data_IF_279294933052
#
_entry.id   IF_279294933052
#
_cell.length_a   1.000
_cell.length_b   1.000
_cell.length_c   1.000
_cell.angle_alpha   90.00
_cell.angle_beta   90.00
_cell.angle_gamma   90.00
#
_symmetry.space_group_name_H-M   'P 1'
#
loop_
_entity.id
_entity.type
_entity.pdbx_description
1 polymer ?
#
# COMPACT_ATOMS: atom_id res chain seq x y z
N UNK A 1 35.28 82.55 -26.88
CA UNK A 1 34.87 83.37 -25.54
C UNK A 1 35.60 81.55 -24.59
N UNK A 2 37.02 81.90 -24.42
CA UNK A 2 37.79 82.59 -23.21
C UNK A 2 37.49 81.69 -22.02
N UNK A 3 38.25 81.61 -21.64
CA UNK A 3 38.52 81.47 -19.72
C UNK A 3 38.54 80.30 -19.03
N UNK A 4 39.41 79.19 -18.51
CA UNK A 4 40.62 79.39 -18.07
C UNK A 4 40.53 78.25 -16.94
N UNK A 5 41.74 77.65 -16.69
CA UNK A 5 42.41 76.74 -15.65
C UNK A 5 42.11 77.11 -14.30
N UNK A 6 42.18 75.94 -12.88
CA UNK A 6 43.10 75.46 -12.30
C UNK A 6 42.58 74.73 -11.22
N UNK A 7 43.17 73.49 -11.30
CA UNK A 7 44.13 72.99 -10.23
C UNK A 7 43.53 72.51 -8.38
N UNK A 8 43.59 71.64 -7.95
CA UNK A 8 44.43 70.41 -7.94
C UNK A 8 43.99 69.67 -6.53
N UNK A 9 44.29 68.15 -6.74
CA UNK A 9 44.92 67.88 -5.70
C UNK A 9 44.47 67.07 -4.99
N UNK A 10 44.89 65.47 -4.36
CA UNK A 10 44.69 64.58 -3.07
C UNK A 10 43.61 63.51 -3.36
N UNK A 11 43.85 62.28 -3.40
CA UNK A 11 44.35 60.80 -3.60
C UNK A 11 43.35 60.18 -2.74
N UNK A 12 42.95 59.87 -2.86
CA UNK A 12 42.85 57.56 -2.06
C UNK A 12 42.54 56.86 -2.38
N UNK A 13 43.15 55.66 -2.91
CA UNK A 13 42.94 54.46 -2.47
C UNK A 13 41.88 53.21 -3.30
N UNK A 14 42.86 52.89 -4.07
CA UNK A 14 42.00 51.04 -4.56
C UNK A 14 41.68 50.55 -3.21
N UNK A 15 40.72 50.04 -3.74
CA UNK A 15 39.82 48.99 -2.87
C UNK A 15 38.58 48.38 -3.79
N UNK A 16 38.79 47.58 -4.98
CA UNK A 16 37.52 46.91 -5.06
C UNK A 16 38.11 45.70 -5.82
N UNK A 17 39.01 44.62 -5.20
CA UNK A 17 39.17 43.81 -5.24
C UNK A 17 38.84 42.54 -4.45
N UNK A 18 37.57 42.80 -3.59
CA UNK A 18 37.06 42.21 -2.43
C UNK A 18 35.54 41.96 -2.77
N UNK A 19 35.10 41.92 -3.80
CA UNK A 19 33.48 41.38 -4.28
C UNK A 19 33.37 40.16 -4.84
N UNK A 20 34.37 39.72 -5.57
CA UNK A 20 34.64 38.74 -6.81
C UNK A 20 34.77 37.05 -5.49
N UNK A 21 35.28 36.98 -4.38
CA UNK A 21 35.32 36.13 -3.55
C UNK A 21 34.34 35.40 -2.64
N UNK A 22 33.50 36.62 -2.50
CA UNK A 22 31.89 35.92 -1.38
C UNK A 22 30.42 35.93 -1.84
N UNK A 23 30.73 36.44 -3.65
CA UNK A 23 29.61 35.69 -4.27
C UNK A 23 29.39 34.00 -4.65
N UNK A 24 30.97 33.90 -4.90
CA UNK A 24 31.61 32.36 -4.64
C UNK A 24 30.96 31.50 -3.54
N UNK A 25 31.22 31.90 -2.70
CA UNK A 25 31.40 31.36 -1.20
C UNK A 25 29.52 31.12 -0.51
N UNK A 26 28.87 32.33 -1.06
CA UNK A 26 27.59 31.98 -0.65
C UNK A 26 26.83 31.24 -1.78
N UNK A 27 27.33 31.57 -2.92
CA UNK A 27 26.76 30.39 -4.23
C UNK A 27 27.18 28.54 -3.50
N UNK A 28 27.81 28.53 -3.16
CA UNK A 28 28.72 26.97 -2.56
C UNK A 28 27.68 26.40 -1.06
N UNK A 29 27.64 27.78 -0.44
CA UNK A 29 26.95 27.40 0.96
C UNK A 29 25.44 27.40 0.60
N UNK A 30 24.69 27.96 -0.09
CA UNK A 30 23.41 27.58 -0.54
C UNK A 30 23.22 26.47 -1.13
N UNK A 31 23.85 26.00 -2.43
CA UNK A 31 24.28 24.54 -2.96
C UNK A 31 24.30 23.79 -2.08
N UNK A 32 25.42 24.08 -0.61
CA UNK A 32 25.46 23.02 0.42
C UNK A 32 24.20 22.66 1.22
N UNK A 33 23.46 24.06 1.32
CA UNK A 33 21.99 24.01 2.42
C UNK A 33 21.12 23.14 1.37
N UNK A 34 21.15 23.25 0.37
CA UNK A 34 20.05 22.43 -0.78
C UNK A 34 20.19 21.12 -0.98
N UNK A 35 21.79 20.83 -0.42
CA UNK A 35 21.98 19.21 -0.58
C UNK A 35 21.57 18.36 1.06
N UNK A 36 22.03 18.96 2.13
CA UNK A 36 21.38 18.73 3.27
C UNK A 36 19.89 18.60 4.17
N UNK A 37 19.11 18.67 3.19
CA UNK A 37 17.82 18.42 3.37
C UNK A 37 17.28 17.56 2.84
N UNK A 38 17.39 16.38 2.63
CA UNK A 38 17.22 15.08 2.70
C UNK A 38 17.91 14.41 3.64
N UNK A 39 17.20 14.72 4.71
CA UNK A 39 17.30 13.38 5.72
C UNK A 39 16.71 12.28 5.79
N UNK A 40 17.32 11.48 5.03
CA UNK A 40 16.49 9.84 5.04
C UNK A 40 15.66 9.47 5.94
N UNK A 41 14.89 8.71 5.55
CA UNK A 41 13.97 8.27 6.42
C UNK A 41 14.93 7.53 7.51
N UNK A 42 14.46 8.01 8.45
CA UNK A 42 14.56 6.94 10.20
C UNK A 42 13.95 5.43 9.72
N UNK A 43 15.02 4.42 8.80
CA UNK A 43 15.21 3.36 9.59
C UNK A 43 15.65 3.26 10.64
N UNK A 44 15.33 2.35 11.46
CA UNK A 44 16.00 2.10 13.20
C UNK A 44 17.10 2.60 12.68
N UNK A 45 17.88 3.38 13.76
CA UNK A 45 19.36 3.70 13.16
C UNK A 45 20.34 2.69 13.37
N UNK A 46 21.74 2.24 12.75
CA UNK A 46 22.79 1.73 11.93
C UNK A 46 22.75 0.80 13.35
N UNK A 47 22.54 1.74 14.71
CA UNK A 47 23.06 1.72 15.64
C UNK A 47 22.15 0.73 16.68
N UNK A 48 20.47 0.93 16.41
CA UNK A 48 19.38 0.04 17.08
C UNK A 48 19.35 -1.26 15.85
N UNK A 49 19.40 -1.05 14.52
CA UNK A 49 19.70 -2.29 14.04
C UNK A 49 20.50 -3.20 14.63
N UNK A 50 21.20 -2.86 14.93
CA UNK A 50 22.15 -4.10 15.47
C UNK A 50 21.88 -4.65 16.67
N UNK A 51 21.24 -3.93 17.36
CA UNK A 51 20.69 -4.72 18.99
C UNK A 51 19.15 -5.42 18.60
N UNK A 52 18.90 -5.80 17.76
CA UNK A 52 17.49 -6.02 17.88
C UNK A 52 17.83 -7.74 16.84
N UNK A 53 17.66 -8.67 17.16
CA UNK A 53 18.05 -9.92 16.41
C UNK A 53 16.83 -10.98 16.08
N UNK A 54 16.54 -11.19 15.05
CA UNK A 54 15.27 -12.64 15.04
C UNK A 54 15.59 -13.46 15.94
N UNK A 55 14.54 -14.13 16.39
CA UNK A 55 13.87 -15.26 17.20
C UNK A 55 13.45 -16.34 16.54
N UNK A 56 14.26 -18.00 16.64
CA UNK A 56 13.72 -18.82 15.76
C UNK A 56 12.36 -19.20 16.46
N UNK A 57 11.15 -19.84 15.55
CA UNK A 57 10.45 -20.31 16.58
C UNK A 57 10.27 -21.39 17.21
N UNK A 58 11.50 -22.12 17.22
CA UNK A 58 12.53 -23.27 18.54
C UNK A 58 12.66 -22.58 19.53
N UNK A 59 13.49 -21.56 18.93
CA UNK A 59 14.40 -20.76 20.77
C UNK A 59 12.84 -20.29 21.32
N UNK A 60 12.06 -19.44 20.40
CA UNK A 60 10.68 -18.71 21.55
C UNK A 60 10.24 -19.97 21.94
N UNK A 61 9.53 -21.24 21.68
CA UNK A 61 9.06 -22.15 22.20
C UNK A 61 10.17 -22.57 23.55
N UNK A 62 11.46 -22.90 23.15
CA UNK A 62 12.37 -23.12 24.64
C UNK A 62 12.28 -22.13 25.17
N UNK A 63 12.29 -20.58 25.22
CA UNK A 63 12.17 -19.49 25.79
C UNK A 63 10.69 -19.63 26.72
N UNK A 64 9.44 -19.62 26.16
CA UNK A 64 7.93 -19.49 26.85
C UNK A 64 7.96 -20.67 27.58
N UNK A 65 8.26 -22.03 26.97
CA UNK A 65 7.71 -23.40 28.13
C UNK A 65 9.40 -23.32 28.85
N UNK A 66 10.10 -22.52 28.92
CA UNK A 66 11.32 -22.18 30.50
C UNK A 66 10.54 -21.11 31.35
N UNK A 67 10.01 -20.42 30.68
CA UNK A 67 8.97 -19.10 31.61
C UNK A 67 8.14 -19.61 32.36
N UNK A 68 7.37 -20.88 32.34
CA UNK A 68 6.53 -21.73 32.86
C UNK A 68 6.87 -22.20 34.10
N UNK A 69 7.93 -22.48 33.77
CA UNK A 69 8.56 -23.15 34.93
C UNK A 69 9.09 -22.45 36.27
N UNK A 70 9.30 -21.02 36.07
CA UNK A 70 9.67 -19.91 37.23
C UNK A 70 8.22 -20.04 37.61
N UNK A 71 8.40 -20.21 39.35
CA UNK A 71 7.58 -19.83 40.17
C UNK A 71 7.04 -18.32 40.57
N UNK A 72 7.19 -17.47 39.49
CA UNK A 72 7.10 -16.09 39.62
C UNK A 72 6.21 -15.65 38.43
N UNK A 73 5.91 -16.78 37.19
CA UNK A 73 5.23 -16.11 36.45
C UNK A 73 4.15 -16.70 36.44
N UNK A 74 2.67 -15.46 36.20
CA UNK A 74 1.62 -15.35 36.65
C UNK A 74 0.60 -15.80 35.16
N UNK A 75 1.34 -16.18 34.35
CA UNK A 75 0.88 -16.93 33.30
C UNK A 75 0.38 -18.33 33.67
N UNK A 76 -0.91 -18.84 33.68
CA UNK A 76 -0.88 -20.22 33.83
C UNK A 76 -0.33 -21.38 33.00
N UNK A 77 0.10 -22.53 32.98
CA UNK A 77 0.56 -23.58 32.41
C UNK A 77 -0.73 -23.79 31.62
N UNK A 78 -1.49 -23.47 32.04
CA UNK A 78 -2.85 -23.84 30.94
C UNK A 78 -3.48 -22.05 30.07
N UNK A 79 -2.48 -21.60 29.96
CA UNK A 79 -2.74 -20.04 28.57
C UNK A 79 -1.73 -20.14 27.78
N UNK A 80 -0.33 -20.59 28.28
CA UNK A 80 0.78 -21.20 27.39
C UNK A 80 0.63 -22.33 26.68
N UNK A 81 0.23 -23.56 27.04
CA UNK A 81 -0.84 -24.49 26.59
C UNK A 81 -1.84 -24.10 25.68
N UNK A 82 -2.07 -23.06 25.14
CA UNK A 82 -2.78 -22.52 24.64
C UNK A 82 -2.18 -21.70 23.32
N UNK A 83 -0.97 -21.37 23.29
CA UNK A 83 -0.32 -21.48 22.01
C UNK A 83 0.11 -22.27 21.11
N UNK A 84 -0.36 -22.18 19.84
CA UNK A 84 0.08 -23.11 18.94
C UNK A 84 0.64 -22.76 17.94
N UNK A 85 2.28 -23.36 18.76
CA UNK A 85 3.72 -23.20 18.15
C UNK A 85 3.47 -24.09 16.72
N UNK A 86 2.73 -24.57 16.50
CA UNK A 86 2.43 -25.15 14.85
C UNK A 86 2.04 -24.35 14.14
N UNK A 87 1.44 -23.28 14.29
CA UNK A 87 1.26 -21.98 13.53
C UNK A 87 2.04 -20.46 13.74
N UNK A 88 3.10 -21.00 14.18
CA UNK A 88 3.88 -20.15 14.75
C UNK A 88 4.40 -19.33 13.21
N UNK A 89 5.07 -17.88 13.06
CA UNK A 89 5.25 -17.24 12.04
C UNK A 89 6.16 -16.26 11.96
N UNK A 90 6.81 -15.97 11.34
CA UNK A 90 7.92 -14.68 11.44
C UNK A 90 7.41 -13.38 10.12
N UNK A 91 7.29 -12.12 10.81
CA UNK A 91 6.42 -11.25 10.23
C UNK A 91 7.85 -10.36 10.23
N UNK A 92 7.78 -9.27 9.23
CA UNK A 92 8.86 -8.47 8.83
C UNK A 92 8.48 -7.63 9.93
N UNK A 93 9.41 -6.87 10.43
CA UNK A 93 9.80 -5.74 11.57
C UNK A 93 10.19 -4.39 10.72
N UNK A 94 9.14 -3.56 10.50
CA UNK A 94 9.29 -2.15 9.72
C UNK A 94 10.05 -1.40 10.21
N UNK A 95 11.25 -1.34 9.13
CA UNK A 95 12.62 -0.60 9.12
C UNK A 95 13.49 -1.56 9.93
N UNK A 96 13.29 -2.69 9.53
CA UNK A 96 14.69 -4.05 10.05
C UNK A 96 14.43 -4.82 9.08
N UNK A 97 15.99 -5.50 8.81
CA UNK A 97 16.09 -6.69 8.28
C UNK A 97 15.40 -7.85 9.09
N UNK A 98 15.34 -7.60 10.24
CA UNK A 98 14.94 -8.52 11.43
C UNK A 98 13.54 -9.02 11.22
N UNK A 99 13.55 -10.66 11.68
CA UNK A 99 11.74 -10.75 11.61
C UNK A 99 11.25 -11.29 13.16
N UNK A 100 10.08 -11.00 13.46
CA UNK A 100 9.35 -10.97 14.61
C UNK A 100 8.70 -12.07 14.50
N UNK A 101 9.13 -13.14 15.83
CA UNK A 101 8.02 -14.58 16.06
C UNK A 101 6.73 -14.38 16.22
N UNK A 102 6.26 -14.93 16.14
CA UNK A 102 4.61 -14.68 15.92
C UNK A 102 3.86 -15.78 16.65
N UNK A 103 3.12 -16.06 17.32
CA UNK A 103 3.01 -17.43 17.93
C UNK A 103 1.23 -16.91 18.64
N UNK A 104 0.41 -17.79 17.68
CA UNK A 104 -1.22 -17.08 17.53
C UNK A 104 -1.67 -18.15 19.12
N UNK A 105 -2.73 -17.53 19.63
CA UNK A 105 -3.29 -17.99 20.92
C UNK A 105 -4.57 -19.26 20.20
N UNK A 106 -5.01 -20.15 20.16
CA UNK A 106 -5.99 -21.28 20.34
C UNK A 106 -7.63 -20.53 20.50
N UNK A 107 -7.51 -19.71 21.56
CA UNK A 107 -8.76 -19.08 21.67
C UNK A 107 -9.01 -18.02 21.08
N UNK A 108 -8.24 -17.82 19.58
CA UNK A 108 -8.74 -16.88 18.79
C UNK A 108 -10.46 -16.60 18.14
N UNK A 109 -10.67 -15.62 17.55
CA UNK A 109 -12.35 -15.96 17.19
C UNK A 109 -12.68 -14.03 16.50
N UNK A 110 -13.41 -14.62 15.89
CA UNK A 110 -14.14 -12.93 14.84
C UNK A 110 -13.84 -11.99 15.27
N UNK A 111 -13.71 -11.37 16.73
CA UNK A 111 -14.19 -10.31 17.92
C UNK A 111 -12.53 -10.18 18.36
N UNK A 112 -11.74 -11.21 18.93
CA UNK A 112 -10.64 -11.56 19.47
C UNK A 112 -9.44 -12.29 18.95
N UNK A 113 -8.46 -11.32 18.95
CA UNK A 113 -7.13 -12.12 18.18
C UNK A 113 -5.92 -11.96 19.31
N UNK A 114 -5.68 -12.73 20.33
CA UNK A 114 -4.00 -12.73 20.77
C UNK A 114 -3.06 -13.34 20.16
N UNK A 115 -1.70 -13.20 20.52
CA UNK A 115 -0.77 -13.72 20.13
C UNK A 115 0.52 -13.16 20.49
N UNK A 116 1.80 -13.95 21.12
CA UNK A 116 2.59 -13.58 21.30
C UNK A 116 3.75 -13.02 20.33
N UNK A 117 4.42 -12.01 20.85
CA UNK A 117 5.81 -11.46 19.87
C UNK A 117 7.15 -11.92 20.59
N UNK A 118 7.50 -12.40 19.79
CA UNK A 118 9.43 -12.67 20.90
C UNK A 118 10.34 -12.05 19.50
N UNK A 119 11.02 -11.38 20.23
CA UNK A 119 12.09 -10.59 19.46
C UNK A 119 13.35 -11.24 20.71
N UNK A 120 14.28 -10.96 19.99
CA UNK A 120 15.94 -10.33 21.35
C UNK A 120 16.15 -9.26 20.68
N UNK A 121 16.65 -8.64 21.90
CA UNK A 121 16.62 -6.82 22.18
C UNK A 121 18.42 -7.38 23.29
N UNK A 122 19.34 -6.58 22.83
CA UNK A 122 20.71 -6.41 23.29
C UNK A 122 20.94 -8.26 23.58
N UNK A 123 21.02 -9.45 22.97
CA UNK A 123 20.59 -10.21 22.75
C UNK A 123 20.31 -10.97 24.40
N UNK A 124 18.82 -10.25 24.92
CA UNK A 124 18.08 -10.30 25.42
C UNK A 124 16.34 -11.29 25.06
N UNK A 125 15.93 -12.22 25.51
CA UNK A 125 14.81 -12.91 24.63
C UNK A 125 13.76 -12.02 25.21
N UNK A 126 12.92 -11.12 24.38
CA UNK A 126 11.82 -10.72 25.32
C UNK A 126 10.37 -10.85 24.29
N UNK A 127 9.27 -10.72 25.38
CA UNK A 127 8.04 -11.43 24.70
C UNK A 127 6.64 -10.54 25.28
N UNK A 128 5.87 -10.23 24.66
CA UNK A 128 4.79 -9.30 24.97
C UNK A 128 3.47 -10.22 24.34
N UNK A 129 2.20 -10.11 25.52
CA UNK A 129 0.88 -10.55 24.83
C UNK A 129 0.89 -9.40 24.18
N UNK A 130 0.26 -9.84 22.79
CA UNK A 130 -0.33 -8.69 21.99
C UNK A 130 -1.94 -9.24 21.68
N UNK A 131 -3.18 -8.02 22.11
CA UNK A 131 -4.16 -8.81 22.10
C UNK A 131 -5.22 -7.85 20.89
N UNK A 132 -5.38 -8.11 19.84
CA UNK A 132 -6.75 -7.07 19.34
C UNK A 132 -8.15 -7.46 19.25
N UNK A 133 -8.83 -6.57 19.94
CA UNK A 133 -10.04 -6.87 19.91
C UNK A 133 -10.84 -5.79 18.66
N UNK A 134 -11.79 -6.49 17.88
CA UNK A 134 -12.52 -5.85 17.02
C UNK A 134 -13.47 -5.50 17.38
N UNK A 135 -13.92 -3.69 16.89
CA UNK A 135 -15.19 -3.29 17.18
C UNK A 135 -16.23 -3.46 16.89
N UNK A 136 -16.42 -4.04 15.58
CA UNK A 136 -16.92 -4.82 14.68
C UNK A 136 -16.87 -6.22 14.41
N UNK A 137 -17.84 -6.83 13.69
CA UNK A 137 -17.50 -8.39 13.01
C UNK A 137 -16.90 -7.80 11.73
N UNK A 138 -16.21 -6.76 11.13
CA UNK A 138 -15.91 -6.12 9.63
C UNK A 138 -14.20 -6.70 9.91
N UNK A 139 -13.92 -8.25 9.25
CA UNK A 139 -12.52 -8.67 9.56
C UNK A 139 -11.56 -8.75 8.30
N UNK A 140 -12.70 -7.50 7.60
CA UNK A 140 -11.70 -7.25 6.44
C UNK A 140 -11.32 -6.36 6.21
N UNK A 141 -10.22 -5.10 5.95
CA UNK A 141 -9.51 -3.99 5.84
C UNK A 141 -8.95 -3.59 6.82
N UNK A 142 -8.57 -2.22 6.91
CA UNK A 142 -7.71 -1.79 8.37
C UNK A 142 -8.38 -1.63 9.38
N UNK A 143 -8.03 -2.49 10.41
CA UNK A 143 -8.27 -2.62 11.73
C UNK A 143 -8.73 -1.87 12.45
N UNK A 144 -10.25 -1.34 13.14
CA UNK A 144 -11.09 -0.94 13.76
C UNK A 144 -11.41 -1.38 15.49
N UNK A 145 -10.96 -1.07 16.55
CA UNK A 145 -10.83 -1.53 17.80
C UNK A 145 -10.11 -1.47 18.77
N UNK A 146 -9.64 -1.91 19.90
CA UNK A 146 -8.60 -2.00 20.40
C UNK A 146 -7.32 -3.05 20.54
N UNK A 147 -6.65 -2.43 20.73
CA UNK A 147 -5.06 -3.12 21.14
C UNK A 147 -4.79 -3.25 22.45
N UNK A 148 -4.10 -4.39 23.06
CA UNK A 148 -3.81 -3.97 24.21
C UNK A 148 -2.45 -5.41 24.17
N UNK A 149 -1.66 -5.01 25.48
CA UNK A 149 -0.19 -5.04 25.02
C UNK A 149 0.30 -5.42 26.41
N UNK A 150 0.41 -6.67 26.86
CA UNK A 150 0.35 -7.16 28.60
C UNK A 150 2.08 -8.24 28.22
N UNK A 151 2.44 -7.82 29.41
CA UNK A 151 3.45 -9.19 30.04
C UNK A 151 3.03 -10.08 30.03
N UNK A 152 3.97 -11.40 30.02
CA UNK A 152 3.45 -12.90 30.25
C UNK A 152 3.41 -12.74 31.23
N UNK A 153 2.80 -12.08 32.27
CA UNK A 153 2.73 -12.31 33.78
C UNK A 153 0.86 -11.60 33.68
N UNK A 154 0.92 -11.42 32.41
CA UNK A 154 -0.38 -10.34 32.15
C UNK A 154 -0.81 -9.23 32.91
N UNK A 155 0.63 -8.75 33.41
CA UNK A 155 0.74 -7.22 33.66
C UNK A 155 0.64 -6.04 32.22
N UNK A 156 -0.91 -5.36 32.41
CA UNK A 156 -0.85 -4.05 30.92
C UNK A 156 0.25 -3.15 31.12
N UNK A 157 0.89 -3.45 29.61
CA UNK A 157 2.12 -2.14 29.41
C UNK A 157 1.42 -1.19 28.67
N UNK A 158 0.53 -1.44 27.49
CA UNK A 158 0.20 -0.22 26.95
C UNK A 158 -0.89 -0.70 25.96
N UNK A 159 -1.72 0.28 25.66
CA UNK A 159 -3.03 -0.18 24.92
C UNK A 159 -3.22 0.99 23.50
N UNK A 160 -4.15 0.59 22.68
CA UNK A 160 -4.69 1.64 22.06
C UNK A 160 -5.91 1.48 21.41
N UNK A 161 -6.66 2.55 21.25
CA UNK A 161 -7.66 2.46 20.36
C UNK A 161 -7.31 3.16 18.62
N UNK A 162 -8.01 1.95 17.79
CA UNK A 162 -7.63 2.13 16.45
C UNK A 162 -8.97 2.19 15.54
N UNK A 163 -8.86 3.33 14.91
CA UNK A 163 -10.15 3.37 13.44
C UNK A 163 -9.55 3.18 12.35
N UNK A 164 -9.75 2.38 11.32
CA UNK A 164 -9.87 2.33 10.14
C UNK A 164 -7.96 2.28 10.14
N UNK A 165 -7.26 1.37 11.13
CA UNK A 165 -5.67 1.60 10.79
C UNK A 165 -5.25 2.53 11.46
N UNK A 166 -5.47 3.42 11.89
CA UNK A 166 -5.03 4.97 12.76
C UNK A 166 -5.46 4.67 14.36
N UNK A 167 -4.20 5.01 15.16
CA UNK A 167 -4.32 5.18 15.67
C UNK A 167 -4.78 6.27 16.96
N UNK A 168 -5.99 6.31 17.27
CA UNK A 168 -6.86 7.87 17.75
C UNK A 168 -6.60 8.16 18.99
N UNK A 169 -6.50 7.01 19.96
CA UNK A 169 -5.99 7.09 21.56
C UNK A 169 -5.09 6.37 22.17
N UNK A 170 -4.78 6.64 23.40
CA UNK A 170 -3.89 5.46 23.97
C UNK A 170 -4.88 5.05 25.10
N UNK A 171 -4.17 4.17 25.36
CA UNK A 171 -4.96 3.46 27.06
C UNK A 171 -3.91 3.46 27.97
N UNK A 172 -3.65 4.47 29.12
CA UNK A 172 -2.84 4.40 30.04
C UNK A 172 -3.67 4.12 31.19
N UNK A 173 -2.43 3.41 32.37
CA UNK A 173 -2.62 3.09 33.55
C UNK A 173 -3.25 4.15 34.37
N UNK A 174 -4.39 4.45 35.32
CA UNK A 174 -4.70 5.29 35.86
C UNK A 174 -4.65 5.39 37.28
N UNK A 175 -3.47 6.47 37.80
CA UNK A 175 -2.54 6.64 39.12
C UNK A 175 -3.99 7.08 39.93
N UNK A 176 -4.97 5.91 39.68
CA UNK A 176 -5.93 6.36 41.00
C UNK A 176 -5.76 6.02 42.28
N UNK A 177 -4.99 6.82 42.83
CA UNK A 177 -4.59 6.50 44.93
C UNK A 177 -5.61 6.08 45.50
N UNK A 178 -6.03 5.35 44.95
CA UNK A 178 -7.39 4.57 46.11
C UNK A 178 -6.92 2.95 46.38
N UNK A 179 -6.24 3.05 48.03
CA UNK A 179 -6.12 2.35 49.01
C UNK A 179 -7.98 1.13 48.93
N UNK A 180 -8.20 -0.31 48.24
CA UNK A 180 -9.10 -0.80 49.05
C UNK A 180 -8.59 -2.17 49.18
N UNK A 181 -8.66 -2.65 49.47
CA UNK A 181 -8.26 -4.36 49.53
C UNK A 181 -9.75 -5.32 49.41
N UNK A 182 -9.02 -5.14 48.00
CA UNK A 182 -10.31 -6.59 47.42
C UNK A 182 -9.33 -7.14 46.27
N UNK A 183 -8.94 -7.95 46.23
CA UNK A 183 -8.28 -9.86 45.30
C UNK A 183 -8.72 -9.67 44.11
N UNK A 184 -9.05 -9.18 43.07
CA UNK A 184 -9.05 -9.04 42.16
C UNK A 184 -8.44 -7.84 41.26
N UNK A 185 -7.55 -7.54 40.80
CA UNK A 185 -6.39 -6.77 39.85
C UNK A 185 -7.05 -6.14 38.60
N UNK A 186 -8.53 -5.72 39.27
CA UNK A 186 -9.08 -4.56 38.03
C UNK A 186 -7.93 -3.57 38.01
N UNK A 187 -6.95 -3.73 36.71
CA UNK A 187 -6.75 -2.09 36.80
C UNK A 187 -7.32 -1.13 35.94
N UNK A 188 -7.80 0.41 36.31
CA UNK A 188 -8.60 1.20 35.76
C UNK A 188 -8.05 1.79 34.65
N UNK A 189 -8.39 1.70 33.33
CA UNK A 189 -7.26 1.81 32.63
C UNK A 189 -8.16 3.31 31.90
N UNK A 190 -7.33 4.63 31.93
CA UNK A 190 -7.86 6.15 31.24
C UNK A 190 -7.40 6.36 30.08
N UNK A 191 -8.77 6.68 29.14
CA UNK A 191 -8.10 6.73 27.42
C UNK A 191 -7.94 8.33 27.33
N UNK A 192 -6.90 8.42 27.19
CA UNK A 192 -6.33 9.51 26.77
C UNK A 192 -6.15 9.98 25.12
N UNK A 193 -6.25 11.36 24.64
CA UNK A 193 -6.34 11.78 23.19
C UNK A 193 -5.11 11.71 23.25
N UNK A 194 -4.39 11.29 21.74
CA UNK A 194 -2.90 11.52 21.16
C UNK A 194 -2.84 12.83 21.29
N UNK A 195 -2.68 13.78 21.09
CA UNK A 195 -2.38 15.26 20.57
C UNK A 195 -1.93 15.41 19.11
N UNK A 196 -1.26 14.10 18.28
CA UNK A 196 -1.05 14.82 16.89
C UNK A 196 -1.63 13.90 16.21
N UNK A 197 -1.69 14.54 14.51
CA UNK A 197 -2.61 14.02 13.65
C UNK A 197 -2.12 12.88 13.15
N UNK A 198 -3.58 12.16 13.33
CA UNK A 198 -3.32 10.98 13.32
C UNK A 198 -2.24 10.29 11.77
N UNK A 199 -1.67 9.36 11.93
CA UNK A 199 -0.58 8.12 11.38
C UNK A 199 -1.27 7.26 11.09
N UNK A 200 -1.00 6.66 10.07
CA UNK A 200 -1.23 4.96 9.54
C UNK A 200 -0.02 4.10 10.39
N UNK A 201 -0.60 2.96 11.36
CA UNK A 201 0.20 2.63 11.85
C UNK A 201 0.55 1.36 11.42
N UNK A 202 1.27 0.70 12.02
CA UNK A 202 1.35 -1.08 11.76
C UNK A 202 1.59 -1.65 12.72
N UNK A 203 0.94 -2.91 13.38
CA UNK A 203 0.66 -3.83 14.16
C UNK A 203 2.05 -4.19 14.33
N UNK A 204 3.36 -4.27 13.88
CA UNK A 204 4.40 -4.67 14.72
C UNK A 204 5.16 -3.61 14.42
N UNK A 205 4.76 -1.94 14.01
CA UNK A 205 5.90 -1.14 14.84
C UNK A 205 6.59 -1.07 16.22
N UNK A 206 7.68 -1.02 16.30
CA UNK A 206 8.74 -1.09 17.37
C UNK A 206 8.11 0.09 18.04
N UNK A 207 8.33 0.95 18.27
CA UNK A 207 7.67 2.10 18.96
C UNK A 207 6.62 2.03 19.68
N UNK A 208 5.28 1.43 19.03
CA UNK A 208 4.31 0.95 19.55
C UNK A 208 4.26 -0.03 20.85
N UNK A 209 5.10 -0.94 20.53
CA UNK A 209 5.43 -2.00 21.14
C UNK A 209 6.12 -1.92 22.39
N UNK A 210 7.35 -1.53 22.12
CA UNK A 210 9.02 -1.42 23.12
C UNK A 210 9.19 -0.31 23.05
N UNK A 211 9.17 1.12 22.39
CA UNK A 211 9.19 2.21 22.42
C UNK A 211 8.69 2.58 24.26
N UNK A 212 9.68 3.89 24.59
CA UNK A 212 9.31 4.59 25.78
C UNK A 212 8.37 5.53 25.18
N UNK A 213 6.88 5.74 25.56
CA UNK A 213 5.98 6.16 25.31
C UNK A 213 6.21 7.84 25.83
N UNK A 214 6.85 8.34 25.61
CA UNK A 214 7.04 10.12 26.07
C UNK A 214 7.88 11.00 25.11
N UNK A 215 8.86 10.75 24.54
CA UNK A 215 10.43 11.13 24.05
C UNK A 215 10.66 10.67 22.66
N UNK A 216 9.58 10.21 21.46
CA UNK A 216 10.70 9.97 20.43
C UNK A 216 9.07 9.68 18.98
N UNK A 217 8.49 10.39 18.91
CA UNK A 217 7.74 10.51 18.24
C UNK A 217 7.79 11.48 17.13
N UNK A 218 8.77 11.15 16.32
CA UNK A 218 9.40 12.28 16.02
C UNK A 218 8.16 13.09 14.23
N UNK A 219 8.59 13.87 13.90
CA UNK A 219 7.95 14.55 12.86
C UNK A 219 8.45 13.93 11.59
N UNK A 220 7.82 13.25 10.72
CA UNK A 220 8.20 13.22 9.31
C UNK A 220 6.87 12.67 8.51
N UNK A 221 6.61 13.24 7.03
CA UNK A 221 5.39 13.00 6.81
C UNK A 221 5.91 12.01 5.96
N UNK A 222 5.63 10.34 6.84
CA UNK A 222 5.47 9.42 5.55
C UNK A 222 4.21 8.91 4.83
N UNK A 223 4.38 8.94 3.71
CA UNK A 223 3.24 8.10 2.79
C UNK A 223 3.31 6.75 2.26
N UNK A 224 2.82 6.11 2.73
CA UNK A 224 2.91 4.91 2.43
C UNK A 224 3.28 4.08 4.01
N UNK A 225 2.04 3.72 4.95
CA UNK A 225 1.79 2.77 5.99
C UNK A 225 0.70 1.99 5.52
N UNK A 226 0.87 0.69 5.10
CA UNK A 226 -0.03 -0.73 5.65
C UNK A 226 -0.90 -0.60 6.83
N UNK A 227 -1.94 0.27 6.74
CA UNK A 227 -2.57 0.18 8.43
C UNK A 227 -3.24 -0.93 8.71
N UNK A 228 -2.78 -1.26 9.88
CA UNK A 228 -2.79 -2.34 11.13
C UNK A 228 -4.10 -3.41 9.86
N UNK A 229 -3.67 -4.49 9.75
CA UNK A 229 -4.78 -5.55 9.55
C UNK A 229 -5.08 -6.17 10.58
N UNK A 230 -6.39 -7.01 10.37
CA UNK A 230 -6.84 -7.73 11.16
C UNK A 230 -6.40 -9.24 10.84
N UNK A 231 -6.56 -9.65 9.77
CA UNK A 231 -5.43 -10.96 8.65
C UNK A 231 -4.53 -10.88 8.76
N UNK A 232 -3.35 -10.02 9.60
CA UNK A 232 -1.63 -9.94 9.43
C UNK A 232 -1.13 -11.17 10.30
N UNK A 233 -1.73 -12.14 10.07
CA UNK A 233 -1.27 -13.66 9.94
C UNK A 233 -0.22 -13.65 8.76
N UNK A 234 0.84 -13.15 8.46
CA UNK A 234 1.58 -12.95 7.38
C UNK A 234 2.31 -14.68 7.56
N UNK A 235 2.13 -15.22 6.14
CA UNK A 235 2.73 -16.62 6.20
C UNK A 235 4.11 -16.97 6.48
N UNK A 236 3.97 -18.09 6.89
CA UNK A 236 5.46 -18.93 6.94
C UNK A 236 4.84 -20.50 7.02
N UNK A 237 5.03 -21.62 5.20
CA UNK A 237 4.63 -22.29 5.03
C UNK A 237 4.41 -23.97 5.76
N UNK A 238 3.34 -24.43 6.06
CA UNK A 238 3.12 -25.51 6.49
C UNK A 238 1.67 -25.91 6.00
N UNK A 239 1.35 -26.56 5.10
CA UNK A 239 -0.79 -26.62 4.91
C UNK A 239 -1.41 -26.88 5.54
N UNK A 240 -2.60 -26.27 5.04
CA UNK A 240 -3.72 -26.77 5.54
C UNK A 240 -5.14 -25.87 5.41
N UNK A 241 -5.77 -26.06 4.27
CA UNK A 241 -6.90 -25.05 3.82
C UNK A 241 -6.91 -23.33 3.36
N UNK A 242 -6.52 -23.16 2.39
CA UNK A 242 -6.33 -22.04 1.92
C UNK A 242 -8.15 -21.03 2.30
N UNK A 243 -8.09 -20.03 3.29
CA UNK A 243 -9.07 -19.18 2.92
C UNK A 243 -8.64 -18.16 2.38
N UNK A 244 -9.51 -18.37 1.08
CA UNK A 244 -8.82 -17.44 0.02
C UNK A 244 -8.99 -16.01 -0.19
N UNK A 245 -8.70 -15.03 0.04
CA UNK A 245 -8.69 -13.58 -0.05
C UNK A 245 -9.90 -12.81 -1.10
N UNK A 246 -10.33 -11.99 -0.92
CA UNK A 246 -11.47 -11.80 -2.22
C UNK A 246 -10.57 -11.59 -3.41
N UNK A 247 -9.59 -10.62 -3.10
CA UNK A 247 -8.68 -10.55 -4.83
C UNK A 247 -8.12 -11.67 -5.38
N UNK A 248 -7.53 -12.90 -4.47
CA UNK A 248 -7.17 -14.02 -4.78
C UNK A 248 -8.29 -14.57 -5.62
N UNK A 249 -9.66 -14.90 -4.95
CA UNK A 249 -11.20 -15.89 -4.80
C UNK A 249 -11.52 -15.07 -6.71
N UNK A 250 -11.38 -13.68 -6.82
CA UNK A 250 -12.11 -13.00 -7.72
C UNK A 250 -10.68 -13.33 -9.07
N UNK A 251 -9.41 -13.36 -8.61
CA UNK A 251 -8.47 -13.98 -9.89
C UNK A 251 -8.70 -15.64 -9.88
N UNK A 252 -9.22 -16.19 -9.50
CA UNK A 252 -9.25 -17.53 -9.64
C UNK A 252 -10.89 -17.98 -10.06
N UNK A 253 -11.85 -16.68 -10.69
CA UNK A 253 -12.90 -16.58 -10.81
C UNK A 253 -12.88 -16.03 -12.44
N UNK A 254 -11.54 -16.02 -12.81
CA UNK A 254 -11.55 -15.69 -14.06
C UNK A 254 -11.55 -16.67 -15.29
N UNK A 255 -12.76 -16.70 -15.87
CA UNK A 255 -12.99 -17.84 -16.82
C UNK A 255 -12.48 -17.26 -18.32
N UNK A 256 -11.84 -17.93 -18.80
CA UNK A 256 -11.06 -17.38 -20.25
C UNK A 256 -11.25 -18.64 -21.24
N UNK A 257 -11.80 -19.45 -21.31
CA UNK A 257 -11.92 -20.24 -22.26
C UNK A 257 -12.19 -20.85 -23.69
N UNK A 258 -12.87 -19.29 -24.03
CA UNK A 258 -13.00 -18.92 -25.25
C UNK A 258 -12.64 -17.32 -25.59
N UNK A 259 -10.98 -17.17 -25.15
CA UNK A 259 -9.94 -16.08 -25.64
C UNK A 259 -9.17 -17.17 -26.24
N UNK A 260 -8.55 -16.15 -27.57
CA UNK A 260 -7.57 -16.31 -28.66
C UNK A 260 -6.22 -16.89 -27.44
N UNK A 261 -5.25 -17.51 -28.14
CA UNK A 261 -4.23 -17.70 -28.02
C UNK A 261 -3.39 -16.76 -27.39
N UNK A 262 -3.11 -15.37 -27.87
CA UNK A 262 -2.18 -14.76 -27.57
C UNK A 262 -2.89 -13.58 -26.11
N UNK A 263 -4.41 -13.17 -26.22
CA UNK A 263 -4.47 -12.70 -25.01
C UNK A 263 -5.15 -13.32 -24.14
N UNK A 264 -4.89 -14.79 -24.10
CA UNK A 264 -5.14 -15.69 -23.23
C UNK A 264 -3.66 -15.93 -22.63
N UNK A 265 -2.31 -16.22 -23.48
CA UNK A 265 -1.34 -16.26 -22.67
C UNK A 265 -0.84 -14.65 -21.94
N UNK A 266 -1.33 -13.68 -22.59
CA UNK A 266 -0.79 -12.35 -21.57
C UNK A 266 -1.59 -12.76 -20.23
N UNK A 267 -2.98 -12.68 -20.50
CA UNK A 267 -3.92 -12.96 -19.11
C UNK A 267 -3.04 -14.06 -18.26
N UNK A 268 -2.63 -15.25 -18.39
CA UNK A 268 -2.45 -16.22 -17.89
C UNK A 268 -0.53 -15.82 -17.37
N UNK A 269 0.01 -15.04 -17.75
CA UNK A 269 1.19 -14.36 -17.10
C UNK A 269 0.82 -13.34 -16.30
N UNK A 270 -0.46 -12.46 -16.86
CA UNK A 270 -0.72 -11.72 -15.40
C UNK A 270 -1.12 -12.08 -14.36
N UNK A 271 -1.57 -13.64 -14.20
CA UNK A 271 -2.22 -14.18 -12.98
C UNK A 271 -0.72 -14.56 -12.42
N UNK A 272 0.26 -14.90 -13.26
CA UNK A 272 1.46 -15.47 -12.32
C UNK A 272 2.30 -14.37 -11.65
N UNK A 273 2.19 -13.29 -11.55
CA UNK A 273 2.91 -11.76 -11.40
C UNK A 273 2.90 -11.89 -9.65
N UNK A 274 4.30 -11.86 -9.58
CA UNK A 274 4.71 -11.96 -8.41
C UNK A 274 4.49 -10.78 -7.49
N UNK A 275 4.24 -9.74 -7.73
CA UNK A 275 4.23 -8.25 -7.43
C UNK A 275 3.30 -7.26 -8.03
N UNK A 276 2.70 -7.77 -8.64
CA UNK A 276 1.44 -6.78 -9.34
C UNK A 276 0.47 -8.21 -10.69
N UNK A 277 0.11 -8.96 -9.93
CA UNK A 277 -0.95 -10.10 -10.34
C UNK A 277 -2.77 -9.02 -10.15
N UNK A 278 -3.20 -9.83 -11.00
CA UNK A 278 -4.16 -9.08 -11.24
C UNK A 278 -5.36 -9.36 -9.88
N UNK A 279 -4.68 -9.83 -8.78
CA UNK A 279 -5.17 -9.92 -7.21
C UNK A 279 -4.26 -9.03 -6.34
N UNK A 280 -3.20 -8.90 -7.05
CA UNK A 280 -2.35 -7.66 -6.37
C UNK A 280 -2.98 -6.22 -6.81
N UNK A 281 -3.23 -5.98 -7.88
CA UNK A 281 -3.79 -4.95 -8.91
C UNK A 281 -5.47 -4.62 -8.11
N UNK A 282 -6.17 -5.64 -8.00
CA UNK A 282 -7.62 -5.26 -7.00
C UNK A 282 -7.39 -5.12 -5.88
N UNK A 283 -6.36 -6.09 -5.37
CA UNK A 283 -6.21 -5.45 -3.71
C UNK A 283 -5.30 -4.09 -3.32
N UNK A 284 -4.43 -3.13 -4.04
CA UNK A 284 -4.48 -2.00 -4.20
C UNK A 284 -5.49 -1.28 -4.25
N UNK A 285 -6.57 -1.39 -5.09
CA UNK A 285 -7.78 -0.77 -5.59
C UNK A 285 -8.70 -0.83 -4.30
N UNK A 286 -8.59 -1.80 -3.58
CA UNK A 286 -9.48 -1.87 -2.17
C UNK A 286 -10.69 -3.22 -2.74
N UNK A 287 -10.44 -4.17 -2.98
CA UNK A 287 -11.75 -5.19 -3.32
C UNK A 287 -11.22 -6.31 -2.45
N UNK A 288 -12.78 -6.34 -1.84
CA UNK A 288 -13.39 -7.00 -0.49
C UNK A 288 -14.17 -7.81 -1.22
N UNK A 289 -14.95 -7.36 -2.18
CA UNK A 289 -16.38 -8.48 -2.80
C UNK A 289 -15.68 -9.41 -3.96
N UNK A 290 -16.33 -10.46 -3.63
CA UNK A 290 -15.95 -11.65 -5.07
C UNK A 290 -16.93 -11.47 -6.32
N UNK A 291 -16.30 -11.27 -7.14
CA UNK A 291 -16.97 -11.60 -8.76
C UNK A 291 -16.76 -12.32 -9.39
N UNK A 292 -17.17 -12.67 -10.34
CA UNK A 292 -17.22 -13.63 -11.52
C UNK A 292 -16.61 -12.75 -13.13
N UNK A 293 -15.49 -13.26 -13.97
CA UNK A 293 -15.52 -12.32 -15.16
C UNK A 293 -15.53 -13.59 -16.09
N UNK A 294 -16.00 -13.64 -17.01
CA UNK A 294 -15.78 -14.08 -18.38
C UNK A 294 -15.09 -13.69 -18.99
N UNK A 295 -13.95 -13.93 -19.31
CA UNK A 295 -13.62 -13.32 -21.00
C UNK A 295 -13.38 -13.94 -22.27
N UNK A 296 -13.96 -13.28 -23.39
CA UNK A 296 -13.51 -13.85 -24.69
C UNK A 296 -13.30 -13.40 -26.12
N UNK A 297 -12.81 -13.63 -26.87
CA UNK A 297 -12.43 -13.02 -28.09
C UNK A 297 -13.58 -13.01 -29.24
N UNK A 298 -13.93 -11.47 -29.39
CA UNK A 298 -14.84 -11.32 -30.20
C UNK A 298 -14.77 -9.75 -31.72
N UNK A 299 -14.99 -10.35 -32.63
CA UNK A 299 -15.00 -9.59 -33.83
C UNK A 299 -16.04 -8.41 -33.51
N UNK A 300 -16.53 -8.64 -33.15
CA UNK A 300 -18.22 -7.14 -32.48
C UNK A 300 -17.99 -6.43 -31.95
N UNK A 301 -16.60 -6.62 -31.09
CA UNK A 301 -16.15 -5.30 -30.97
C UNK A 301 -15.46 -4.46 -31.43
N UNK A 302 -15.55 -3.24 -31.68
CA UNK A 302 -15.26 -2.00 -32.40
C UNK A 302 -13.49 -1.82 -31.23
N UNK A 303 -14.41 -1.59 -30.48
CA UNK A 303 -12.51 -0.92 -29.11
C UNK A 303 -11.72 -2.10 -29.10
N UNK A 304 -10.33 -1.99 -28.09
CA UNK A 304 -9.35 -2.74 -28.15
C UNK A 304 -10.25 -3.85 -27.53
N UNK A 305 -10.97 -3.71 -26.36
CA UNK A 305 -11.52 -4.61 -25.41
C UNK A 305 -13.06 -3.62 -25.02
N UNK A 306 -13.89 -4.39 -24.54
CA UNK A 306 -15.21 -3.79 -23.90
C UNK A 306 -15.64 -4.62 -22.40
N UNK A 307 -16.18 -4.05 -21.62
CA UNK A 307 -16.69 -4.41 -20.05
C UNK A 307 -18.59 -4.40 -20.23
N UNK A 308 -18.84 -5.62 -19.68
CA UNK A 308 -20.49 -5.32 -19.91
C UNK A 308 -20.84 -6.52 -18.23
N UNK A 309 -22.30 -6.05 -18.05
CA UNK A 309 -22.74 -6.68 -16.52
C UNK A 309 -23.62 -7.34 -17.12
N UNK A 310 -23.55 -8.92 -16.81
CA UNK A 310 -24.46 -9.89 -16.87
C UNK A 310 -25.45 -10.03 -15.99
N UNK A 311 -24.97 -10.22 -14.99
CA UNK A 311 -25.87 -10.03 -14.16
C UNK A 311 -24.89 -9.85 -12.95
N UNK A 312 -25.66 -9.20 -11.36
CA UNK A 312 -24.70 -8.58 -10.37
C UNK A 312 -23.56 -9.86 -9.86
N UNK A 313 -22.45 -9.18 -9.92
CA UNK A 313 -21.15 -9.75 -9.02
C UNK A 313 -20.82 -10.93 -10.98
N UNK A 314 -21.50 -10.36 -11.94
CA UNK A 314 -20.72 -11.52 -12.92
C UNK A 314 -20.86 -10.27 -14.13
N UNK A 315 -19.46 -10.38 -14.65
CA UNK A 315 -19.38 -9.70 -16.07
C UNK A 315 -18.72 -10.34 -16.77
N UNK A 316 -18.81 -9.92 -18.01
CA UNK A 316 -18.45 -10.24 -19.31
C UNK A 316 -17.13 -9.28 -19.83
N UNK A 317 -16.17 -9.58 -20.35
CA UNK A 317 -14.67 -8.74 -21.01
C UNK A 317 -15.04 -9.43 -22.59
N UNK A 318 -15.15 -8.95 -23.65
CA UNK A 318 -14.88 -9.21 -24.72
C UNK A 318 -13.27 -8.60 -25.95
N UNK A 319 -12.53 -9.35 -26.17
CA UNK A 319 -11.42 -8.85 -26.45
C UNK A 319 -11.75 -8.74 -28.23
N UNK A 320 -11.43 -7.44 -28.50
CA UNK A 320 -11.61 -7.18 -30.06
C UNK A 320 -10.54 -8.15 -30.86
N UNK A 321 -10.78 -8.85 -31.78
CA UNK A 321 -9.90 -9.78 -32.95
C UNK A 321 -9.51 -8.63 -33.84
N UNK A 322 -10.13 -7.47 -33.76
CA UNK A 322 -9.88 -6.37 -35.33
C UNK A 322 -8.54 -5.74 -35.09
N UNK A 323 -8.01 -5.94 -33.93
CA UNK A 323 -6.04 -5.56 -33.70
C UNK A 323 -5.19 -6.52 -34.06
N UNK A 324 -5.26 -7.03 -35.10
CA UNK A 324 -4.69 -8.07 -35.84
C UNK A 324 -2.77 -7.69 -35.36
N UNK A 325 -2.53 -6.99 -35.62
CA UNK A 325 -1.16 -6.42 -35.18
C UNK A 325 -0.72 -5.87 -34.03
N UNK A 326 -1.86 -5.93 -32.98
CA UNK A 326 -1.23 -5.49 -31.81
C UNK A 326 -0.43 -6.34 -31.41
N UNK A 327 0.02 -5.79 -30.16
CA UNK A 327 1.61 -6.19 -29.15
C UNK A 327 0.89 -6.81 -28.14
N UNK A 328 1.37 -8.07 -27.41
CA UNK A 328 1.13 -8.71 -26.14
C UNK A 328 1.09 -7.80 -24.96
N UNK A 329 1.88 -6.89 -24.90
CA UNK A 329 1.85 -5.68 -24.07
C UNK A 329 0.61 -4.81 -24.48
N UNK A 330 -0.02 -4.46 -25.11
CA UNK A 330 -1.40 -3.97 -25.66
C UNK A 330 -2.38 -4.67 -24.79
N UNK A 331 -2.05 -6.09 -25.27
CA UNK A 331 -3.45 -6.99 -24.74
C UNK A 331 -3.23 -6.69 -23.11
N UNK A 332 -2.28 -7.43 -22.66
CA UNK A 332 -2.05 -7.14 -21.39
C UNK A 332 -2.55 -5.73 -20.88
N UNK A 333 -2.53 -4.42 -21.57
CA UNK A 333 -3.01 -4.01 -21.04
C UNK A 333 -4.38 -3.40 -21.12
N UNK A 334 -5.19 -3.58 -22.06
CA UNK A 334 -6.53 -3.39 -22.18
C UNK A 334 -7.32 -4.81 -21.25
N UNK A 335 -6.32 -5.60 -21.08
CA UNK A 335 -6.94 -6.69 -19.98
C UNK A 335 -7.20 -6.03 -18.36
N UNK A 336 -6.45 -5.65 -17.63
CA UNK A 336 -6.18 -4.90 -17.03
C UNK A 336 -6.94 -4.00 -16.53
N UNK A 337 -7.07 -2.99 -17.81
CA UNK A 337 -8.12 -2.13 -17.57
C UNK A 337 -9.70 -2.27 -17.44
N UNK A 338 -10.12 -3.54 -18.32
CA UNK A 338 -11.36 -4.07 -18.43
C UNK A 338 -12.00 -4.98 -17.06
N UNK A 339 -10.40 -5.78 -16.58
CA UNK A 339 -10.87 -5.85 -15.30
C UNK A 339 -11.07 -5.02 -13.73
N UNK A 340 -10.65 -3.86 -14.19
CA UNK A 340 -10.72 -2.89 -13.51
C UNK A 340 -12.23 -2.17 -13.77
N UNK A 341 -12.32 -1.93 -14.29
CA UNK A 341 -14.31 -1.75 -14.66
C UNK A 341 -15.04 -3.24 -14.19
N UNK A 342 -14.60 -4.23 -14.03
CA UNK A 342 -15.66 -5.62 -13.68
C UNK A 342 -15.35 -4.79 -12.18
N UNK A 343 -13.93 -4.74 -11.76
CA UNK A 343 -14.30 -4.29 -10.48
C UNK A 343 -15.13 -2.52 -9.86
N UNK A 344 -15.36 -2.00 -10.88
CA UNK A 344 -15.93 -0.87 -10.30
C UNK A 344 -17.38 -0.71 -10.48
N UNK A 345 -17.84 -1.90 -11.40
CA UNK A 345 -19.44 -2.47 -11.39
C UNK A 345 -19.51 -3.07 -10.24
N UNK A 346 -18.68 -4.10 -9.56
CA UNK A 346 -18.66 -4.63 -8.40
C UNK A 346 -19.39 -3.86 -7.41
N UNK A 347 -18.68 -2.34 -7.36
CA UNK A 347 -19.03 -1.37 -6.50
C UNK A 347 -19.96 -0.64 -6.70
N UNK A 348 -20.65 -0.67 -8.11
CA UNK A 348 -21.49 -0.26 -8.60
C UNK A 348 -23.41 -1.19 -7.63
N UNK A 349 -23.04 -2.35 -8.35
CA UNK A 349 -23.85 -3.59 -7.85
C UNK A 349 -24.38 -3.47 -6.38
N UNK A 350 -23.55 -3.07 -5.64
CA UNK A 350 -23.76 -2.80 -4.25
C UNK A 350 -24.27 -1.87 -4.17
N UNK A 351 -24.37 -0.56 -4.92
CA UNK A 351 -24.98 0.28 -4.65
C UNK A 351 -26.56 0.46 -4.76
N UNK A 352 -26.72 -0.09 -6.32
CA UNK A 352 -28.03 -0.38 -7.48
C UNK A 352 -28.82 -1.32 -6.79
N UNK A 353 -28.35 -2.61 -6.00
CA UNK A 353 -29.09 -2.66 -4.48
C UNK A 353 -30.04 -2.06 -3.75
N UNK A 354 -29.58 -1.02 -3.79
CA UNK A 354 -30.06 0.09 -3.24
C UNK A 354 -31.32 1.15 -4.09
N UNK A 355 -30.75 1.75 -4.83
CA UNK A 355 -31.43 2.42 -5.73
C UNK A 355 -31.28 2.59 -7.28
N UNK A 356 -31.90 2.31 -8.36
CA UNK A 356 -32.32 2.93 -9.96
C UNK A 356 -31.44 2.98 -10.77
N UNK A 357 -31.11 1.53 -11.68
CA UNK A 357 -30.39 1.11 -12.34
C UNK A 357 -29.36 1.39 -13.64
N UNK A 358 -30.05 2.70 -14.27
CA UNK A 358 -29.86 3.16 -15.82
C UNK A 358 -28.71 3.92 -16.35
N UNK A 359 -28.02 4.18 -15.11
CA UNK A 359 -26.72 5.39 -15.11
C UNK A 359 -25.48 5.21 -15.24
N UNK A 360 -25.58 3.84 -14.63
CA UNK A 360 -24.09 3.54 -14.74
C UNK A 360 -23.05 2.53 -16.01
N UNK A 361 -23.09 3.22 -17.10
CA UNK A 361 -22.34 2.40 -17.81
C UNK A 361 -21.53 3.05 -18.52
N UNK A 362 -20.94 4.16 -18.03
CA UNK A 362 -19.88 4.93 -18.83
C UNK A 362 -18.60 4.80 -17.45
N UNK A 363 -17.51 4.78 -17.93
CA UNK A 363 -16.20 4.75 -17.04
C UNK A 363 -15.91 6.38 -15.87
N UNK A 364 -16.15 7.34 -16.64
CA UNK A 364 -16.32 8.14 -15.77
C UNK A 364 -16.73 8.27 -14.99
N UNK A 365 -18.24 8.07 -14.87
CA UNK A 365 -19.21 7.61 -13.72
C UNK A 365 -19.23 7.09 -12.88
N UNK A 366 -18.22 5.44 -13.20
CA UNK A 366 -17.99 4.60 -12.42
C UNK A 366 -16.93 4.99 -11.37
N UNK A 367 -15.72 5.81 -11.87
CA UNK A 367 -14.53 6.57 -11.26
C UNK A 367 -15.02 7.16 -10.68
N UNK A 368 -15.79 8.07 -10.91
CA UNK A 368 -16.27 9.22 -9.82
C UNK A 368 -17.08 8.17 -8.94
N UNK A 369 -17.87 7.32 -8.72
CA UNK A 369 -18.13 6.80 -7.67
C UNK A 369 -16.90 5.91 -6.85
N UNK A 370 -16.20 6.03 -7.51
CA UNK A 370 -14.72 5.07 -6.73
C UNK A 370 -14.62 5.91 -5.73
N UNK A 371 -14.07 7.32 -6.24
CA UNK A 371 -13.87 8.52 -5.73
C UNK A 371 -14.97 8.68 -4.53
N UNK A 372 -16.23 8.68 -4.93
CA UNK A 372 -17.11 9.07 -3.86
C UNK A 372 -17.27 8.04 -2.46
N UNK A 373 -16.77 6.74 -2.73
CA UNK A 373 -16.81 5.99 -1.77
C UNK A 373 -15.05 5.75 -0.84
N UNK A 374 -14.30 6.43 -1.97
CA UNK A 374 -13.17 6.65 -0.64
C UNK A 374 -13.27 7.96 0.08
N UNK A 375 -13.72 9.09 -0.80
CA UNK A 375 -13.91 10.21 0.05
C UNK A 375 -15.28 10.92 -0.06
N UNK A 376 -16.56 10.59 0.89
CA UNK A 376 -17.53 10.71 0.55
C UNK A 376 -17.82 12.38 0.43
N UNK A 377 -18.35 12.92 -0.57
CA UNK A 377 -18.99 13.78 -0.37
C UNK A 377 -17.70 15.32 -1.29
N UNK A 378 -16.65 14.75 -0.96
CA UNK A 378 -15.85 15.43 -1.89
C UNK A 378 -15.64 15.87 -2.96
N UNK A 379 -15.94 17.07 -3.87
CA UNK A 379 -15.82 17.67 -5.15
C UNK A 379 -14.38 17.88 -5.34
N UNK A 380 -13.48 17.52 -4.83
CA UNK A 380 -12.11 18.24 -4.97
C UNK A 380 -11.05 17.42 -5.91
N UNK A 381 -10.53 18.02 -7.38
CA UNK A 381 -10.07 17.49 -8.09
C UNK A 381 -9.01 16.58 -7.97
N UNK A 382 -8.16 16.87 -6.84
CA UNK A 382 -7.31 16.46 -6.05
C UNK A 382 -7.47 15.03 -5.53
N UNK A 383 -8.56 14.45 -5.51
CA UNK A 383 -9.09 13.42 -5.49
C UNK A 383 -9.07 12.17 -6.31
N UNK A 384 -9.79 12.72 -7.61
CA UNK A 384 -9.57 12.70 -8.59
C UNK A 384 -8.33 11.76 -9.68
N UNK A 385 -7.29 12.96 -8.96
CA UNK A 385 -5.79 12.59 -9.55
C UNK A 385 -5.42 11.46 -8.70
N UNK A 386 -5.17 11.80 -7.70
CA UNK A 386 -5.30 10.46 -6.58
C UNK A 386 -5.29 9.35 -7.16
N UNK A 387 -6.88 8.79 -7.56
CA UNK A 387 -7.70 7.58 -7.72
C UNK A 387 -7.43 7.87 -9.29
N UNK A 388 -6.68 8.40 -10.13
CA UNK A 388 -6.46 7.60 -11.32
C UNK A 388 -4.56 7.56 -11.38
N UNK A 389 -3.69 8.06 -10.32
CA UNK A 389 -2.44 8.06 -10.37
C UNK A 389 -2.52 6.49 -9.41
N UNK A 390 -3.19 5.22 -8.69
CA UNK A 390 -3.71 5.06 -8.19
C UNK A 390 -3.56 3.46 -9.20
N UNK A 391 -4.78 4.32 -9.88
CA UNK A 391 -5.30 3.28 -11.47
C UNK A 391 -3.68 3.12 -12.16
N UNK A 392 -3.54 3.94 -12.27
CA UNK A 392 -2.22 3.96 -13.77
C UNK A 392 -0.90 3.79 -13.24
N UNK A 393 -0.77 3.50 -11.89
CA UNK A 393 0.49 3.03 -10.85
C UNK A 393 0.46 1.57 -10.97
N UNK A 394 -0.85 1.17 -10.54
CA UNK A 394 -1.45 -0.47 -10.38
C UNK A 394 -0.98 -0.82 -11.59
N UNK A 395 -1.48 -0.58 -12.95
CA UNK A 395 -1.33 -1.08 -13.97
C UNK A 395 -0.01 -1.04 -14.62
N UNK A 396 0.80 0.16 -14.32
CA UNK A 396 1.69 0.46 -14.86
C UNK A 396 2.38 -0.59 -14.62
N UNK A 397 2.91 -0.75 -13.40
CA UNK A 397 3.63 -1.90 -12.14
C UNK A 397 3.51 -2.93 -13.02
N UNK A 398 1.96 -3.92 -12.83
CA UNK A 398 1.82 -5.21 -13.81
C UNK A 398 2.26 -4.98 -15.08
N UNK A 399 2.16 -4.12 -16.00
CA UNK A 399 2.88 -4.12 -17.66
C UNK A 399 4.41 -4.12 -17.50
N UNK A 400 4.65 -3.22 -16.36
CA UNK A 400 6.08 -3.08 -15.87
C UNK A 400 6.85 -4.86 -15.87
N UNK A 401 5.89 -5.31 -15.08
CA UNK A 401 6.64 -6.90 -14.58
C UNK A 401 6.53 -7.96 -15.87
N UNK A 402 5.27 -7.52 -16.11
CA UNK A 402 4.73 -8.35 -17.61
C UNK A 402 5.62 -8.75 -18.70
N UNK A 403 6.21 -7.03 -18.59
CA UNK A 403 7.10 -7.46 -20.02
C UNK A 403 8.74 -7.57 -19.33
N UNK A 404 8.90 -7.25 -18.38
CA UNK A 404 10.55 -7.32 -17.91
C UNK A 404 10.64 -8.51 -17.35
N UNK A 405 9.68 -9.27 -16.69
CA UNK A 405 9.58 -10.53 -15.49
C UNK A 405 10.43 -9.52 -14.09
N UNK A 406 10.74 -8.03 -14.06
CA UNK A 406 11.00 -7.05 -13.07
C UNK A 406 9.60 -6.85 -12.46
N UNK A 407 9.10 -6.75 -11.45
CA UNK A 407 8.72 -6.17 -10.30
C UNK A 407 9.15 -4.63 -9.84
N UNK A 408 8.34 -4.05 -9.91
CA UNK A 408 8.38 -2.92 -9.35
C UNK A 408 8.21 -2.65 -7.96
N UNK A 409 9.31 -1.89 -7.29
CA UNK A 409 9.49 -2.22 -5.74
C UNK A 409 8.23 -1.42 -5.26
N UNK A 410 7.87 -1.65 -4.10
CA UNK A 410 6.71 -0.74 -3.18
C UNK A 410 7.35 0.54 -2.98
N UNK A 411 6.19 1.03 -3.55
CA UNK A 411 6.17 2.70 -3.42
C UNK A 411 7.23 3.55 -5.02
N UNK A 412 7.49 2.60 -5.12
CA UNK A 412 8.52 3.12 -6.29
C UNK A 412 7.29 3.63 -7.86
N UNK A 413 7.68 4.53 -9.00
CA UNK A 413 7.10 4.48 -9.28
C UNK A 413 7.11 3.91 -10.79
N UNK A 414 6.25 3.60 -11.53
CA UNK A 414 6.84 2.45 -13.04
C UNK A 414 7.43 3.47 -14.20
N UNK A 415 8.18 2.45 -14.85
CA UNK A 415 8.49 3.40 -16.20
C UNK A 415 7.29 3.90 -16.88
N UNK A 416 7.59 5.29 -17.45
CA UNK A 416 7.21 5.97 -18.02
C UNK A 416 6.18 5.69 -19.56
N UNK A 417 7.01 4.19 -19.66
CA UNK A 417 6.49 3.24 -21.56
C UNK A 417 5.19 2.68 -20.70
N UNK A 418 5.17 2.06 -19.40
CA UNK A 418 4.14 1.63 -19.03
C UNK A 418 3.15 2.18 -18.63
N UNK A 419 3.40 3.53 -17.98
CA UNK A 419 2.21 4.53 -16.98
C UNK A 419 1.64 5.18 -18.16
N UNK A 420 2.36 5.54 -19.19
CA UNK A 420 1.60 6.38 -20.64
C UNK A 420 0.53 5.01 -20.98
N UNK A 421 1.09 4.12 -21.51
CA UNK A 421 0.31 2.68 -21.58
C UNK A 421 -1.16 2.79 -20.94
N UNK A 422 -0.71 2.59 -19.67
CA UNK A 422 -2.17 2.36 -18.62
C UNK A 422 -2.80 3.84 -18.54
N UNK A 423 -2.39 5.22 -19.02
CA UNK A 423 -2.87 6.42 -19.24
C UNK A 423 -3.92 6.34 -20.44
N UNK A 424 -2.87 5.99 -21.36
CA UNK A 424 -3.87 5.38 -22.66
C UNK A 424 -5.54 4.93 -22.37
N UNK A 425 -5.32 3.68 -21.99
CA UNK A 425 -6.79 3.43 -21.14
C UNK A 425 -7.52 4.49 -20.70
N UNK A 426 -6.91 5.57 -20.12
CA UNK A 426 -7.75 6.61 -19.51
C UNK A 426 -7.95 7.26 -20.70
N UNK A 427 -7.83 7.56 -21.99
CA UNK A 427 -7.76 8.59 -22.76
C UNK A 427 -9.13 9.35 -23.31
N UNK A 428 -10.49 8.65 -22.56
CA UNK A 428 -11.73 8.87 -22.73
C UNK A 428 -12.19 9.83 -21.27
N UNK A 429 -11.71 9.40 -20.13
CA UNK A 429 -11.67 9.91 -18.80
C UNK A 429 -11.86 11.61 -19.17
N UNK A 430 -13.04 12.44 -18.46
CA UNK A 430 -12.39 13.71 -18.08
C UNK A 430 -11.03 13.85 -17.74
N UNK A 431 -10.62 13.42 -16.40
CA UNK A 431 -9.14 13.80 -16.07
C UNK A 431 -7.88 13.55 -16.84
N UNK A 432 -8.00 12.75 -17.59
CA UNK A 432 -6.80 12.89 -18.97
C UNK A 432 -7.13 13.69 -19.51
N UNK A 433 -8.28 14.33 -19.87
CA UNK A 433 -7.91 15.82 -20.78
C UNK A 433 -7.51 16.85 -20.08
N UNK A 434 -7.81 16.72 -18.91
CA UNK A 434 -8.07 18.04 -17.87
C UNK A 434 -6.10 17.72 -17.71
N UNK A 435 -5.89 16.79 -17.65
CA UNK A 435 -4.11 16.49 -17.27
C UNK A 435 -3.05 16.86 -18.48
N UNK A 436 -3.95 16.08 -19.36
CA UNK A 436 -2.95 15.81 -20.54
C UNK A 436 -3.72 17.17 -21.59
N UNK A 437 -3.44 18.35 -21.68
CA UNK A 437 -4.56 18.92 -22.68
C UNK A 437 -4.20 18.76 -23.98
N UNK A 438 -4.99 18.47 -24.87
CA UNK A 438 -4.94 18.35 -26.74
C UNK A 438 -4.21 18.51 -27.35
N UNK A 439 -3.10 18.34 -27.81
CA UNK A 439 -1.98 18.80 -28.43
C UNK A 439 -0.38 19.18 -27.60
N UNK A 440 -0.47 18.74 -26.44
CA UNK A 440 0.72 18.66 -25.46
C UNK A 440 1.29 17.68 -25.57
N UNK A 441 3.16 17.80 -25.14
CA UNK A 441 4.13 16.45 -25.68
C UNK A 441 3.31 15.46 -24.80
N UNK A 442 2.91 15.91 -23.71
CA UNK A 442 2.63 14.18 -23.15
C UNK A 442 1.39 13.79 -23.62
N UNK A 443 0.51 14.51 -23.93
CA UNK A 443 -0.74 14.09 -24.72
C UNK A 443 -0.21 13.29 -25.96
N UNK A 444 0.42 13.60 -26.95
CA UNK A 444 0.93 13.39 -27.62
C UNK A 444 2.08 11.88 -27.84
N UNK A 445 3.11 11.80 -26.60
CA UNK A 445 3.45 10.64 -26.43
C UNK A 445 2.62 9.50 -25.67
N UNK A 446 1.37 9.90 -24.96
CA UNK A 446 0.47 8.57 -24.12
C UNK A 446 -0.32 8.00 -25.28
N UNK A 447 -0.99 8.77 -26.45
CA UNK A 447 -1.51 8.11 -27.30
C UNK A 447 -0.67 8.03 -28.47
N UNK A 448 0.75 8.03 -28.82
CA UNK A 448 1.74 7.65 -29.73
C UNK A 448 1.94 6.56 -29.15
N UNK A 449 1.97 6.14 -27.86
CA UNK A 449 2.49 4.78 -27.24
C UNK A 449 1.07 3.83 -27.30
N UNK A 450 -0.05 4.56 -26.85
CA UNK A 450 -1.36 3.49 -26.80
C UNK A 450 -1.52 2.98 -28.43
N UNK A 451 -1.60 4.26 -29.54
CA UNK A 451 -1.90 3.39 -30.98
C UNK A 451 -0.83 2.95 -31.48
N UNK A 452 0.24 2.60 -30.70
CA UNK A 452 2.14 2.21 -31.12
C UNK A 452 1.63 1.02 -31.16
N UNK A 453 1.25 0.73 -29.84
CA UNK A 453 0.93 -0.72 -29.00
C UNK A 453 0.01 -1.28 -29.80
N UNK A 454 -1.29 -0.48 -30.21
CA UNK A 454 -2.44 -1.46 -30.59
C UNK A 454 -2.15 -1.73 -32.43
N UNK A 455 -0.99 -1.07 -33.22
CA UNK A 455 -1.08 -1.17 -35.02
C UNK A 455 0.27 -2.23 -34.97
N UNK A 456 1.31 -2.33 -33.68
CA UNK A 456 2.72 -2.13 -33.54
C UNK A 456 3.21 -1.70 -34.85
N UNK A 457 3.50 -0.02 -34.41
CA UNK A 457 4.18 0.29 -35.49
C UNK A 457 4.61 1.83 -34.39
N UNK A 458 5.23 2.88 -35.06
CA UNK A 458 5.76 3.80 -34.81
C UNK A 458 4.84 5.22 -34.93
N UNK A 459 4.18 5.82 -33.81
CA UNK A 459 3.42 6.72 -33.47
C UNK A 459 3.62 8.01 -33.00
N UNK A 460 4.16 8.98 -33.54
CA UNK A 460 4.31 10.48 -32.61
C UNK A 460 5.91 9.71 -32.07
N UNK A 461 6.26 9.48 -32.75
CA UNK A 461 7.67 9.10 -32.31
C UNK A 461 7.97 7.89 -31.13
N UNK A 462 6.85 7.42 -31.30
CA UNK A 462 6.41 6.11 -29.74
C UNK A 462 6.56 4.80 -30.64
N UNK A 463 8.39 4.23 -30.57
CA UNK A 463 7.84 2.98 -31.06
C UNK A 463 7.40 1.88 -29.86
N UNK A 464 6.69 0.65 -30.72
CA UNK A 464 5.81 0.10 -29.61
C UNK A 464 7.03 -1.23 -29.02
N UNK A 465 7.57 -0.80 -27.35
CA UNK A 465 8.14 -1.90 -26.74
C UNK A 465 7.29 -3.53 -26.47
N UNK A 466 6.34 -3.71 -26.55
CA UNK A 466 5.19 -4.99 -26.59
C UNK A 466 6.26 -5.83 -28.02
N UNK A 467 5.91 -7.08 -27.83
CA UNK A 467 6.15 -8.00 -28.52
C UNK A 467 4.83 -8.25 -29.46
N UNK A 468 5.23 -8.77 -30.94
CA UNK A 468 3.63 -8.70 -32.02
C UNK A 468 3.20 -9.86 -31.40
N UNK A 469 1.58 -9.69 -31.14
CA UNK A 469 0.55 -10.63 -30.77
C UNK A 469 0.28 -11.53 -31.72
N UNK A 470 0.46 -12.22 -32.37
CA UNK A 470 -0.12 -13.34 -33.44
C UNK A 470 -0.71 -14.21 -32.81
N UNK A 471 -2.50 -13.68 -33.51
CA UNK A 471 -4.04 -14.23 -33.36
C UNK A 471 -3.59 -15.76 -33.68
N UNK A 472 -2.90 -15.97 -34.42
CA UNK A 472 -2.97 -17.49 -35.35
C UNK A 472 -3.39 -18.92 -34.21
#
# INVERSE_FOLDING_TARGET
MAFERKNCNKGMKNNKLGKLKITKRIFLFVLTLALTNCQDSENLTTQEQSTIKTVSINDAKAFLTRSTNSPSSKLSSSEISNLEFDKATLEKINGSDQLLTVIPFATNNEVRNDRVLVVKINDEIRSVIYSMQADEKLVQGFFSGKLFIYSLEGDFINGYRVKDGIIETQYVKSNSTTSSTSKTNIVDLKEVLVPRKPKLTNGTDWDAIWGSAGSSMGWSPVGGGGGMSWDSTGGGGAGSSSSTTAPIAIEKQIISDSLNNCPKEALEQLKKGTNASIAKILSKLGASKVFTVTIKSSSKVVRPASSTISSPNNYNIAVSTNYTSATSLFRASNLLHEIVHCYFFSLVDDYTAKNNPAIFNDFPTLFQKFVDKKYPGSKDSAHHDEMANSYVNAIGAALQEFQTGIAVKEGETPNQIYTDLAWGGLQEAPIFMQKFPVNSEEYKRIIGRYNGESTNSTINGQTPAGKPCNTK
#
